data_IF_485848143254
#
_entry.id   IF_485848143254
#
_cell.length_a   1.000
_cell.length_b   1.000
_cell.length_c   1.000
_cell.angle_alpha   90.00
_cell.angle_beta   90.00
_cell.angle_gamma   90.00
#
_symmetry.space_group_name_H-M   'P 1'
#
loop_
_entity.id
_entity.type
_entity.pdbx_description
1 polymer ?
#
# COMPACT_ATOMS: atom_id res chain seq x y z
N UNK A 1 2.45 2.39 -8.09
CA UNK A 1 2.19 1.99 -9.41
C UNK A 1 2.63 1.89 -10.28
N UNK A 2 3.76 2.99 -9.95
CA UNK A 2 4.83 2.93 -11.45
C UNK A 2 5.61 2.06 -12.09
N UNK A 3 6.42 1.33 -10.99
CA UNK A 3 7.04 0.48 -11.51
C UNK A 3 5.95 -0.66 -11.35
N UNK A 4 4.59 -1.32 -10.91
CA UNK A 4 4.37 -2.44 -11.08
C UNK A 4 3.63 -2.17 -12.55
N UNK A 5 3.49 -1.04 -12.96
CA UNK A 5 2.42 -1.15 -14.70
C UNK A 5 3.83 -1.19 -15.38
N UNK A 6 4.99 -0.44 -15.27
CA UNK A 6 6.24 -0.46 -16.27
C UNK A 6 6.74 -1.83 -16.29
N UNK A 7 6.41 -3.01 -15.38
CA UNK A 7 6.62 -4.34 -15.31
C UNK A 7 5.40 -5.73 -15.39
N UNK A 8 4.49 -4.62 -16.25
CA UNK A 8 3.03 -5.26 -16.82
C UNK A 8 2.37 -6.03 -15.82
N UNK A 9 3.33 -5.69 -14.23
CA UNK A 9 1.98 -6.41 -13.49
C UNK A 9 0.66 -5.80 -13.06
N UNK A 10 -0.22 -6.36 -13.04
CA UNK A 10 -1.56 -5.73 -12.57
C UNK A 10 -1.60 -5.80 -11.21
N UNK A 11 -1.73 -5.17 -10.33
CA UNK A 11 -1.90 -5.43 -8.67
C UNK A 11 -3.30 -5.60 -8.77
N UNK A 12 -3.25 -7.01 -7.42
CA UNK A 12 -4.97 -7.35 -7.61
C UNK A 12 -5.79 -6.35 -6.53
N UNK A 13 -5.01 -5.92 -5.63
CA UNK A 13 -5.74 -5.00 -4.76
C UNK A 13 -5.03 -3.57 -4.78
N UNK A 14 -5.93 -1.91 -5.14
CA UNK A 14 -5.29 -0.87 -4.78
C UNK A 14 -5.83 -1.13 -3.32
N UNK A 15 -4.82 -0.32 -2.86
CA UNK A 15 -4.22 0.41 -1.61
C UNK A 15 -4.62 1.85 -1.12
N UNK A 16 -5.67 2.31 -1.11
CA UNK A 16 -6.02 3.59 -0.76
C UNK A 16 -5.55 4.05 0.18
N UNK A 17 -4.81 4.96 0.89
CA UNK A 17 -4.29 5.88 1.90
C UNK A 17 -5.11 7.27 2.19
N UNK A 18 -6.48 7.58 2.89
CA UNK A 18 -6.49 8.66 2.90
C UNK A 18 -5.97 9.74 3.64
N UNK A 19 -6.65 10.92 3.70
CA UNK A 19 -5.62 12.15 4.15
C UNK A 19 -5.35 12.15 5.51
N UNK A 20 -6.11 11.36 6.63
CA UNK A 20 -5.40 11.14 7.98
C UNK A 20 -4.04 9.63 8.06
N UNK A 21 -4.53 8.98 6.74
CA UNK A 21 -3.40 8.17 6.77
C UNK A 21 -2.01 8.71 6.30
N UNK A 22 -1.83 10.12 5.88
CA UNK A 22 -0.82 10.44 4.70
C UNK A 22 -0.71 11.21 5.33
N UNK A 23 -1.14 12.38 6.07
CA UNK A 23 -0.89 13.26 7.42
C UNK A 23 -0.51 13.55 8.62
N UNK A 24 -1.46 12.48 9.69
CA UNK A 24 -1.52 12.34 10.67
C UNK A 24 -0.71 11.05 11.55
N UNK A 25 0.41 11.50 12.30
CA UNK A 25 1.43 10.72 12.33
C UNK A 25 1.18 9.40 13.27
N UNK A 26 0.32 9.27 14.05
CA UNK A 26 -0.51 8.36 14.63
C UNK A 26 -0.86 7.21 13.31
N UNK A 27 -1.81 7.79 12.78
CA UNK A 27 -2.29 7.18 11.65
C UNK A 27 -1.47 6.77 10.24
N UNK A 28 -0.08 7.78 10.26
CA UNK A 28 0.74 6.92 9.03
C UNK A 28 0.93 5.60 9.92
N UNK A 29 1.15 5.32 11.16
CA UNK A 29 1.77 4.24 11.82
C UNK A 29 1.04 3.04 11.29
N UNK A 30 -0.21 3.39 11.64
CA UNK A 30 -1.25 1.88 10.97
C UNK A 30 -1.05 1.95 9.47
N UNK A 31 -0.83 2.84 8.76
CA UNK A 31 -1.00 2.42 7.41
C UNK A 31 0.26 1.84 6.50
N UNK A 32 1.40 2.12 7.90
CA UNK A 32 2.45 1.57 7.15
C UNK A 32 2.38 0.17 8.03
N UNK A 33 2.09 0.05 9.07
CA UNK A 33 1.89 -1.78 9.45
C UNK A 33 1.60 -2.90 8.44
N UNK A 34 -0.38 -2.10 7.85
CA UNK A 34 -1.04 -2.32 7.55
C UNK A 34 -0.32 -3.23 5.75
N UNK A 35 0.46 -1.85 5.20
CA UNK A 35 1.31 -2.39 4.18
C UNK A 35 2.15 -3.79 4.27
N UNK A 36 2.86 -3.97 5.25
CA UNK A 36 3.98 -4.62 5.91
C UNK A 36 3.02 -5.78 5.97
N UNK A 37 1.72 -5.87 6.76
CA UNK A 37 1.10 -7.11 6.33
C UNK A 37 0.77 -7.42 4.88
N UNK A 38 0.04 -6.77 4.19
CA UNK A 38 0.09 -7.51 3.12
C UNK A 38 1.42 -7.74 2.28
N UNK A 39 2.65 -6.89 2.49
CA UNK A 39 3.78 -7.36 1.75
C UNK A 39 4.20 -8.69 2.44
N UNK A 40 3.93 -9.06 3.38
CA UNK A 40 4.56 -10.41 4.29
C UNK A 40 3.52 -11.37 3.95
N UNK A 41 2.24 -11.79 3.56
CA UNK A 41 1.31 -12.20 2.98
C UNK A 41 1.85 -12.43 1.33
N UNK A 42 2.47 -11.85 0.81
CA UNK A 42 3.06 -11.74 -0.76
C UNK A 42 1.23 -11.38 -1.08
N UNK A 43 0.88 -10.58 -0.31
CA UNK A 43 -0.28 -9.75 -1.57
C UNK A 43 0.07 -8.92 -2.28
N UNK A 44 -0.10 -9.07 -3.53
CA UNK A 44 -0.09 -7.93 -4.92
C UNK A 44 -1.00 -6.59 -4.30
N UNK A 45 -0.36 -5.50 -3.86
CA UNK A 45 -0.92 -4.35 -3.85
C UNK A 45 -0.26 -3.09 -4.37
N UNK A 46 -0.80 -2.39 -4.77
CA UNK A 46 -0.92 -1.10 -5.41
C UNK A 46 -0.79 0.83 -4.66
#
# INVERSE_FOLDING_TARGET
MADLFARGEKPEYLFWVGCAGAYDDRYKKVTRAFAKILSYLNVSYA
#
